data_IF_024909513123
#
_entry.id   IF_024909513123
#
_cell.length_a   1.000
_cell.length_b   1.000
_cell.length_c   1.000
_cell.angle_alpha   90.00
_cell.angle_beta   90.00
_cell.angle_gamma   90.00
#
_symmetry.space_group_name_H-M   'P 1'
#
loop_
_entity.id
_entity.type
_entity.pdbx_description
1 polymer ?
#
# COMPACT_ATOMS: atom_id res chain seq x y z
N UNK A 1 -12.41 3.57 4.63
CA UNK A 1 -11.27 4.82 4.51
C UNK A 1 -11.66 5.23 3.25
N UNK A 2 -11.77 6.42 2.98
CA UNK A 2 -12.38 6.89 1.31
C UNK A 2 -11.15 6.71 -0.01
N UNK A 3 -11.59 6.62 -1.29
CA UNK A 3 -11.18 5.98 -2.42
C UNK A 3 -9.68 7.25 -2.13
N UNK A 4 -9.82 8.09 -1.55
CA UNK A 4 -8.34 8.89 -1.72
C UNK A 4 -7.97 8.58 -1.16
N UNK A 5 -8.19 8.24 -0.02
CA UNK A 5 -7.05 7.48 0.72
C UNK A 5 -6.74 6.55 0.45
N UNK A 6 -7.38 5.56 0.07
CA UNK A 6 -7.18 3.95 -0.44
C UNK A 6 -5.76 4.11 -1.09
N UNK A 7 -5.75 5.53 -2.64
CA UNK A 7 -5.00 5.82 -3.47
C UNK A 7 -3.65 6.13 -3.10
N UNK A 8 -3.98 6.91 -1.98
CA UNK A 8 -2.89 8.04 -1.51
C UNK A 8 -1.86 6.45 -0.70
N UNK A 9 -2.77 5.90 0.02
CA UNK A 9 -1.94 4.64 0.37
C UNK A 9 -1.17 3.49 0.01
N UNK A 10 -1.79 3.41 -1.26
CA UNK A 10 -1.19 2.89 -2.51
C UNK A 10 0.20 3.11 -3.28
N UNK A 11 -0.10 4.94 -2.89
CA UNK A 11 0.66 5.78 -3.76
C UNK A 11 2.23 5.86 -2.78
N UNK A 12 2.12 5.93 -1.61
CA UNK A 12 2.90 5.58 -0.15
C UNK A 12 3.49 4.48 -0.24
N UNK A 13 3.33 3.40 -0.77
CA UNK A 13 3.94 1.95 -0.97
C UNK A 13 4.67 1.85 -2.10
N UNK A 14 4.72 3.16 -3.31
CA UNK A 14 4.53 2.29 -4.40
C UNK A 14 3.86 1.92 -5.43
N UNK A 15 3.14 1.34 -4.76
CA UNK A 15 2.12 0.40 -5.52
C UNK A 15 1.35 0.71 -6.24
N UNK A 16 1.08 0.39 -7.72
CA UNK A 16 -0.24 0.27 -8.18
C UNK A 16 -1.58 -0.20 -7.85
N UNK A 17 -2.74 -0.40 -8.10
CA UNK A 17 -4.09 -1.35 -8.30
C UNK A 17 -3.70 -2.59 -7.92
N UNK A 18 -3.01 -3.17 -9.63
CA UNK A 18 -2.48 -4.45 -9.90
C UNK A 18 -1.92 -4.91 -9.06
N UNK A 19 -0.31 -4.31 -7.88
CA UNK A 19 -0.13 -4.87 -6.89
C UNK A 19 -0.61 -5.44 -5.89
N UNK A 20 -1.62 -4.52 -5.60
CA UNK A 20 -2.30 -4.89 -4.13
C UNK A 20 -3.08 -5.92 -4.79
N UNK A 21 -3.82 -6.32 -6.01
CA UNK A 21 -4.48 -7.21 -6.18
C UNK A 21 -3.67 -8.86 -5.94
N UNK A 22 -2.88 -8.64 -6.46
CA UNK A 22 -1.06 -9.55 -6.65
C UNK A 22 -1.21 -9.87 -4.79
N UNK A 23 -1.23 -9.13 -4.16
CA UNK A 23 -0.85 -8.96 -2.66
C UNK A 23 -1.94 -10.12 -1.90
N UNK A 24 -3.42 -9.52 -2.34
CA UNK A 24 -4.21 -9.60 -1.14
C UNK A 24 -5.16 -10.70 -1.96
N UNK A 25 -5.25 -11.09 -3.13
CA UNK A 25 -5.98 -11.88 -3.83
C UNK A 25 -7.48 -11.18 -4.54
N UNK A 26 -7.14 -10.21 -4.32
CA UNK A 26 -9.03 -9.74 -4.64
C UNK A 26 -8.81 -9.62 -6.39
N UNK A 27 -9.95 -9.43 -6.93
CA UNK A 27 -9.64 -9.02 -8.48
C UNK A 27 -9.80 -7.58 -9.20
N UNK A 28 -9.39 -7.34 -9.76
CA UNK A 28 -9.07 -6.40 -10.47
C UNK A 28 -9.95 -5.31 -10.40
N UNK A 29 -11.36 -5.85 -10.17
CA UNK A 29 -12.52 -4.95 -10.78
C UNK A 29 -12.44 -3.92 -9.30
N UNK A 30 -12.43 -5.28 -8.30
CA UNK A 30 -12.66 -4.41 -7.02
C UNK A 30 -11.97 -3.47 -6.44
N UNK A 31 -11.09 -3.07 -6.44
CA UNK A 31 -10.03 -1.46 -6.81
C UNK A 31 -10.21 -0.58 -6.92
N UNK A 32 -10.92 -1.18 -8.52
CA UNK A 32 -11.02 0.04 -9.56
C UNK A 32 -12.76 0.36 -9.00
N UNK A 33 -13.28 -0.53 -8.27
CA UNK A 33 -14.91 0.18 -7.66
C UNK A 33 -14.54 0.88 -6.57
N UNK A 34 -13.74 0.61 -5.72
CA UNK A 34 -13.30 1.42 -4.68
C UNK A 34 -13.25 2.74 -5.30
N UNK A 35 -12.29 3.20 -6.35
CA UNK A 35 -11.26 3.70 -6.50
C UNK A 35 -12.68 5.17 -6.95
N UNK A 36 -13.33 4.51 -7.41
CA UNK A 36 -14.45 4.99 -8.05
C UNK A 36 -15.44 5.58 -7.41
N UNK A 37 -15.71 5.39 -6.17
CA UNK A 37 -16.59 5.34 -4.86
C UNK A 37 -18.24 4.33 -5.51
N UNK A 38 -18.10 3.03 -6.66
CA UNK A 38 -18.97 2.18 -6.81
C UNK A 38 -19.36 1.29 -5.88
N UNK A 39 -18.43 1.06 -4.67
CA UNK A 39 -18.87 -0.11 -3.64
C UNK A 39 -17.75 0.75 -2.62
N UNK A 40 -18.12 0.62 -1.56
CA UNK A 40 -17.76 0.70 -0.19
C UNK A 40 -16.27 0.00 0.11
N UNK A 41 -15.49 0.53 0.63
CA UNK A 41 -13.91 -0.11 1.14
C UNK A 41 -14.41 -0.64 1.99
N UNK A 42 -13.88 -2.25 2.32
CA UNK A 42 -13.90 -2.75 3.46
C UNK A 42 -12.74 -2.29 4.35
N UNK A 43 -13.06 -2.41 6.06
CA UNK A 43 -12.91 -2.01 6.89
C UNK A 43 -11.21 -3.00 7.09
N UNK A 44 -10.85 -3.98 6.71
CA UNK A 44 -9.52 -4.85 6.65
C UNK A 44 -8.58 -4.40 5.88
N UNK A 45 -9.04 -3.54 4.35
CA UNK A 45 -8.10 -2.72 3.40
C UNK A 45 -7.41 -1.80 4.49
N UNK A 46 -8.16 -0.99 5.02
CA UNK A 46 -7.35 0.19 6.16
C UNK A 46 -6.53 -0.51 6.61
N UNK A 47 -6.50 -1.80 7.71
CA UNK A 47 -5.65 -2.25 8.24
C UNK A 47 -4.59 -2.98 7.71
N UNK A 48 -4.99 -3.24 6.52
CA UNK A 48 -3.92 -3.90 6.00
C UNK A 48 -2.98 -3.05 5.15
N UNK A 49 -3.02 -1.66 4.53
CA UNK A 49 -2.62 -0.94 4.10
C UNK A 49 -1.26 -0.63 5.08
N UNK A 50 -2.22 0.07 6.75
CA UNK A 50 -1.40 0.58 7.65
C UNK A 50 -0.34 -0.34 7.78
N UNK A 51 -0.60 -1.33 7.99
CA UNK A 51 0.43 -2.39 8.42
C UNK A 51 1.75 -2.53 6.89
N UNK A 52 0.99 -2.65 5.80
CA UNK A 52 2.26 -2.58 5.08
C UNK A 52 3.39 -1.30 5.25
N UNK A 53 2.35 -0.21 5.14
CA UNK A 53 3.13 1.20 5.37
C UNK A 53 4.49 1.16 6.74
N UNK A 54 3.85 0.76 7.84
CA UNK A 54 4.40 0.51 9.11
C UNK A 54 5.65 -0.55 8.96
N UNK A 55 5.52 -1.25 7.74
CA UNK A 55 6.56 -2.50 7.25
C UNK A 55 7.67 -1.68 6.07
N UNK A 56 7.27 -1.06 5.65
CA UNK A 56 8.18 0.09 4.08
C UNK A 56 8.86 1.01 5.60
N UNK A 57 8.32 1.73 6.30
CA UNK A 57 8.89 2.63 7.45
C UNK A 57 10.06 1.86 8.42
N UNK A 58 9.49 0.39 9.01
CA UNK A 58 10.44 -0.43 9.62
C UNK A 58 11.83 -0.47 8.48
N UNK A 59 11.65 -1.17 7.46
CA UNK A 59 12.55 -1.35 6.33
C UNK A 59 13.36 -0.16 6.05
N UNK A 60 12.79 1.08 6.01
CA UNK A 60 13.61 2.35 5.54
C UNK A 60 14.28 2.39 6.82
N UNK A 61 14.35 2.48 8.06
CA UNK A 61 14.28 2.91 9.26
C UNK A 61 16.00 1.80 9.57
N UNK A 62 16.10 0.77 9.33
CA UNK A 62 16.84 -0.43 9.44
C UNK A 62 17.63 -0.76 8.38
N UNK A 63 17.57 -0.71 7.13
CA UNK A 63 18.05 -0.88 6.02
C UNK A 63 18.14 -0.29 4.97
N UNK A 64 17.26 1.39 4.94
CA UNK A 64 17.88 2.15 4.19
C UNK A 64 19.17 2.99 4.26
N UNK A 65 19.73 3.04 6.05
CA UNK A 65 21.22 3.39 6.83
C UNK A 65 22.52 2.62 5.86
N UNK A 66 22.68 1.35 5.50
CA UNK A 66 23.71 0.29 5.62
C UNK A 66 24.09 0.61 4.05
N UNK A 67 23.18 1.41 2.95
CA UNK A 67 23.87 1.46 1.78
C UNK A 67 24.71 2.99 1.51
N UNK A 68 24.82 3.88 2.76
CA UNK A 68 25.49 5.03 2.44
C UNK A 68 26.93 4.99 3.09
N UNK A 69 27.16 3.99 3.78
CA UNK A 69 28.07 3.51 4.76
C UNK A 69 29.20 2.66 4.13
N UNK A 70 28.81 1.86 2.83
CA UNK A 70 30.06 1.37 2.49
C UNK A 70 30.81 1.69 1.24
N UNK A 71 31.29 2.40 1.64
CA UNK A 71 32.09 3.72 0.65
C UNK A 71 33.27 4.34 1.18
N UNK A 72 33.86 3.62 1.67
CA UNK A 72 35.03 3.96 2.43
C UNK A 72 36.61 2.70 2.02
#
# INVERSE_FOLDING_TARGET
MTPDEFTKALAALNWKQSDFCRKTGVTKQTPSRWANALSPIPLWVAAYLGAMQDLAALHTKYLATTKDGASD
#
